data_IF_398787541895
#
_entry.id   IF_398787541895
#
_cell.length_a   1.000
_cell.length_b   1.000
_cell.length_c   1.000
_cell.angle_alpha   90.00
_cell.angle_beta   90.00
_cell.angle_gamma   90.00
#
_symmetry.space_group_name_H-M   'P 1'
#
loop_
_entity.id
_entity.type
_entity.pdbx_description
1 polymer ?
#
# COMPACT_ATOMS: atom_id res chain seq x y z
N UNK A 1 5.77 -5.69 -1.02
CA UNK A 1 5.07 -4.94 -1.29
C UNK A 1 3.59 -5.03 -0.74
N UNK A 2 2.76 -4.32 -0.36
CA UNK A 2 1.74 -4.44 0.21
C UNK A 2 0.35 -3.24 -0.81
N UNK A 3 -0.49 -2.87 0.13
CA UNK A 3 -1.90 -2.64 -0.75
C UNK A 3 -1.62 -1.06 -0.84
N UNK A 4 -0.57 -0.79 0.13
CA UNK A 4 -0.40 0.90 -0.06
C UNK A 4 0.82 1.26 -1.19
N UNK A 5 1.81 0.17 -0.78
CA UNK A 5 2.82 0.36 -2.43
C UNK A 5 1.99 0.31 -3.93
N UNK A 6 1.54 -0.63 -3.82
CA UNK A 6 0.36 -0.72 -4.75
C UNK A 6 -0.53 -0.24 -5.18
N UNK A 7 -1.55 0.44 -4.45
CA UNK A 7 -1.95 1.89 -4.20
C UNK A 7 -1.14 2.50 -5.31
N UNK A 8 -0.33 3.73 -4.69
CA UNK A 8 0.04 4.83 -5.48
C UNK A 8 0.86 4.32 -6.31
N UNK A 9 1.65 2.88 -6.98
CA UNK A 9 2.40 2.52 -7.39
C UNK A 9 4.31 2.68 -6.70
N UNK A 10 4.31 2.62 -6.15
CA UNK A 10 5.69 2.64 -5.26
C UNK A 10 6.45 1.43 -5.02
N UNK A 11 6.34 0.67 -6.30
CA UNK A 11 7.70 -0.09 -6.37
C UNK A 11 7.86 -0.47 -8.08
N UNK A 12 8.71 -1.41 -8.30
CA UNK A 12 9.21 -1.81 -9.27
C UNK A 12 8.75 -2.87 -10.40
N UNK A 13 9.14 -3.17 -11.03
CA UNK A 13 7.85 -3.74 -12.46
C UNK A 13 9.06 -5.35 -12.46
N UNK A 14 10.56 -5.04 -12.67
CA UNK A 14 11.27 -6.24 -12.96
C UNK A 14 12.15 -6.63 -11.18
N UNK A 15 11.48 -5.52 -10.28
CA UNK A 15 11.98 -6.53 -8.63
C UNK A 15 10.94 -7.17 -7.89
N UNK A 16 10.09 -6.10 -7.01
CA UNK A 16 8.48 -5.86 -6.64
C UNK A 16 8.17 -6.67 -7.28
N UNK A 17 8.00 -7.03 -8.54
CA UNK A 17 6.96 -7.41 -9.10
C UNK A 17 7.04 -9.03 -9.44
N UNK A 18 8.27 -9.38 -9.89
CA UNK A 18 8.96 -10.91 -9.58
C UNK A 18 7.87 -11.73 -8.79
N UNK A 19 7.81 -12.93 -9.14
CA UNK A 19 7.00 -14.12 -8.70
C UNK A 19 6.04 -14.39 -8.49
N UNK A 20 5.29 -15.58 -7.99
CA UNK A 20 4.41 -16.22 -8.62
C UNK A 20 3.17 -16.22 -7.93
N UNK A 21 3.36 -15.66 -6.53
CA UNK A 21 2.59 -15.12 -5.26
C UNK A 21 2.65 -14.28 -4.94
N UNK A 22 1.67 -13.22 -4.42
CA UNK A 22 2.29 -11.77 -3.32
C UNK A 22 1.41 -11.99 -2.23
N UNK A 23 1.33 -12.88 -1.15
CA UNK A 23 0.72 -12.73 -0.05
C UNK A 23 0.49 -11.51 0.93
N UNK A 24 0.78 -10.72 0.52
CA UNK A 24 0.68 -9.44 1.45
C UNK A 24 -0.22 -8.47 0.62
N UNK A 25 0.14 -8.28 -0.15
CA UNK A 25 -0.40 -7.25 -1.76
C UNK A 25 -1.91 -6.64 -1.52
N UNK A 26 -2.85 -7.31 -0.79
CA UNK A 26 -4.05 -6.74 0.10
C UNK A 26 -4.33 -6.27 1.16
N UNK A 27 -2.92 -5.81 2.24
CA UNK A 27 -3.15 -5.55 3.34
C UNK A 27 -2.48 -4.19 3.32
N UNK A 28 -3.09 -3.41 4.37
CA UNK A 28 -2.19 -1.86 4.03
C UNK A 28 -0.73 -1.60 4.62
N UNK A 29 0.30 -1.19 5.02
CA UNK A 29 1.28 -0.95 5.55
C UNK A 29 0.92 -1.05 6.91
N UNK A 30 0.20 -0.28 7.62
CA UNK A 30 -0.06 -0.45 8.56
C UNK A 30 -0.16 -1.18 9.59
N UNK A 31 -1.06 -2.29 8.76
CA UNK A 31 -1.57 -3.38 9.51
C UNK A 31 -0.68 -4.64 8.83
N UNK A 32 0.05 -4.89 8.08
CA UNK A 32 1.29 -5.55 7.80
C UNK A 32 2.25 -5.21 9.17
N UNK A 33 2.14 -3.79 9.63
CA UNK A 33 3.21 -3.62 10.87
C UNK A 33 2.92 -4.72 12.10
N UNK A 34 1.10 -3.70 12.13
CA UNK A 34 0.40 -4.65 13.53
C UNK A 34 0.54 -6.42 13.17
N UNK A 35 0.30 -6.47 12.09
CA UNK A 35 0.18 -8.54 11.85
C UNK A 35 1.97 -8.61 12.61
N UNK A 36 2.92 -8.49 11.72
CA UNK A 36 4.19 -8.43 12.36
C UNK A 36 4.43 -8.85 13.52
N UNK A 37 4.06 -7.36 14.20
CA UNK A 37 3.90 -7.65 15.71
C UNK A 37 3.60 -8.69 16.39
N UNK A 38 2.10 -8.83 15.98
CA UNK A 38 1.01 -9.50 16.43
C UNK A 38 1.66 -11.58 16.80
N UNK A 39 2.57 -11.42 15.53
CA UNK A 39 3.15 -12.85 15.03
C UNK A 39 3.97 -12.80 16.34
N UNK A 40 4.75 -12.10 16.19
CA UNK A 40 6.04 -11.83 17.47
C UNK A 40 5.38 -12.21 18.62
N UNK A 41 4.45 -11.57 19.13
CA UNK A 41 3.99 -11.55 20.54
C UNK A 41 3.25 -13.00 20.89
N UNK A 42 2.85 -13.61 19.29
CA UNK A 42 1.99 -14.95 19.71
C UNK A 42 3.45 -16.20 19.51
N UNK A 43 4.22 -15.55 19.23
CA UNK A 43 5.30 -16.94 19.23
C UNK A 43 5.67 -16.22 20.67
N UNK A 44 6.25 -15.44 21.29
CA UNK A 44 6.86 -14.82 22.78
C UNK A 44 5.60 -15.44 23.90
N UNK A 45 4.24 -15.97 23.32
CA UNK A 45 3.27 -16.56 24.58
C UNK A 45 3.41 -17.50 24.56
N UNK A 46 4.04 -18.62 23.41
CA UNK A 46 4.21 -19.79 23.46
C UNK A 46 6.02 -19.90 24.00
N UNK A 47 6.50 -18.93 24.29
CA UNK A 47 7.94 -19.73 24.64
C UNK A 47 8.71 -19.89 23.72
N UNK A 48 8.15 -19.56 22.30
CA UNK A 48 9.36 -19.83 20.94
C UNK A 48 9.99 -18.26 20.68
N UNK A 49 10.98 -18.32 20.17
CA UNK A 49 11.71 -17.07 19.60
C UNK A 49 10.54 -16.43 18.23
N UNK A 50 11.22 -14.88 18.89
CA UNK A 50 10.42 -14.08 17.61
C UNK A 50 10.98 -14.41 16.29
N UNK A 51 9.83 -14.72 15.14
CA UNK A 51 10.14 -15.18 14.13
C UNK A 51 10.97 -14.00 12.91
N UNK A 52 10.00 -12.74 13.37
CA UNK A 52 10.30 -11.56 12.45
C UNK A 52 11.46 -10.93 12.82
N UNK A 53 12.78 -10.07 12.71
CA UNK A 53 13.34 -9.29 13.53
C UNK A 53 12.72 -8.18 13.47
N UNK A 54 13.19 -7.40 14.76
CA UNK A 54 12.83 -6.20 15.22
C UNK A 54 13.08 -5.03 14.15
N UNK A 55 14.21 -5.00 13.33
CA UNK A 55 14.61 -3.90 12.80
C UNK A 55 13.69 -4.28 11.53
N UNK A 56 13.25 -5.06 10.90
CA UNK A 56 12.06 -5.46 10.09
C UNK A 56 10.93 -4.80 10.12
N UNK A 57 10.35 -4.56 11.41
CA UNK A 57 9.37 -3.84 11.78
C UNK A 57 9.97 -2.55 12.06
N UNK A 58 10.73 -2.42 12.74
CA UNK A 58 11.08 -0.81 13.24
C UNK A 58 11.71 0.27 11.97
N UNK A 59 12.64 -0.82 11.18
CA UNK A 59 13.41 0.51 9.91
C UNK A 59 12.08 0.86 8.95
N UNK A 60 12.77 2.04 9.13
CA UNK A 60 12.08 3.23 8.42
C UNK A 60 11.47 2.63 6.48
N UNK A 61 10.78 2.50 5.99
CA UNK A 61 10.61 1.96 4.61
C UNK A 61 11.11 2.72 3.67
N UNK A 62 11.67 1.70 2.72
CA UNK A 62 12.79 2.22 1.22
C UNK A 62 12.53 1.13 0.75
N UNK A 63 12.47 1.58 -0.70
CA UNK A 63 12.61 1.33 -2.11
C UNK A 63 14.10 1.08 -2.09
N UNK A 64 14.87 1.20 -1.02
CA UNK A 64 16.70 0.94 -1.33
C UNK A 64 17.07 0.80 -3.19
N UNK A 65 16.67 1.91 -3.72
CA UNK A 65 17.33 1.91 -5.03
C UNK A 65 18.44 3.10 -5.00
N UNK A 66 18.51 3.76 -3.83
CA UNK A 66 19.96 4.33 -4.45
C UNK A 66 20.48 4.85 -2.08
N UNK A 67 21.59 5.19 -2.32
CA UNK A 67 22.11 5.09 -0.50
C UNK A 67 21.43 6.24 0.31
N UNK A 68 20.56 6.17 1.13
CA UNK A 68 19.81 7.42 2.36
C UNK A 68 18.58 7.10 1.87
N UNK A 69 18.16 6.85 0.87
CA UNK A 69 16.21 6.77 0.24
C UNK A 69 15.35 6.07 1.26
N UNK A 70 14.40 6.96 1.61
CA UNK A 70 13.09 6.77 2.48
C UNK A 70 12.30 6.87 1.71
N UNK A 71 11.00 6.27 1.74
CA UNK A 71 9.87 6.03 1.16
C UNK A 71 9.17 7.54 1.58
N UNK A 72 9.38 8.10 2.63
CA UNK A 72 9.21 9.40 3.40
C UNK A 72 9.62 10.80 2.45
N UNK A 73 10.34 10.33 1.69
CA UNK A 73 10.85 11.50 0.45
C UNK A 73 10.08 11.66 -0.54
N UNK A 74 9.08 10.65 -0.85
CA UNK A 74 7.92 10.46 -1.81
C UNK A 74 6.82 10.23 -1.50
N UNK A 75 6.46 10.00 -0.53
CA UNK A 75 4.87 9.52 0.03
C UNK A 75 4.36 10.17 1.02
N UNK A 76 3.40 10.60 1.74
CA UNK A 76 3.30 10.52 3.06
C UNK A 76 3.10 9.87 3.72
N UNK A 77 3.26 10.48 5.25
CA UNK A 77 3.38 9.28 6.35
C UNK A 77 2.37 8.10 6.42
N UNK A 78 2.96 6.26 6.41
CA UNK A 78 1.97 5.49 5.70
C UNK A 78 1.08 5.44 6.55
N UNK A 79 0.77 6.00 7.57
CA UNK A 79 -0.44 6.02 8.61
C UNK A 79 -1.85 7.15 7.85
N UNK A 80 -1.11 8.10 7.55
CA UNK A 80 -2.05 9.26 6.92
C UNK A 80 -2.63 8.67 5.27
N UNK A 81 -1.59 8.08 4.77
CA UNK A 81 -1.79 6.97 3.42
C UNK A 81 -3.00 6.29 3.40
N UNK A 82 -2.60 5.24 4.25
CA UNK A 82 -4.18 4.35 4.75
C UNK A 82 -5.18 4.69 4.70
N UNK A 83 -5.02 5.43 5.77
CA UNK A 83 -6.75 6.14 5.98
C UNK A 83 -6.64 6.78 4.28
N UNK A 84 -6.70 7.60 4.11
CA UNK A 84 -7.01 8.14 2.43
C UNK A 84 -6.96 7.39 1.62
N UNK A 85 -6.46 6.35 1.41
CA UNK A 85 -6.42 4.77 0.35
C UNK A 85 -7.85 3.86 1.26
N UNK A 86 -7.95 4.33 2.21
CA UNK A 86 -9.32 3.14 2.95
C UNK A 86 -10.80 3.97 2.41
N UNK A 87 -10.33 5.55 2.43
CA UNK A 87 -11.94 6.36 2.01
C UNK A 87 -12.11 5.73 0.35
N UNK A 88 -10.79 6.15 -0.34
CA UNK A 88 -10.85 6.07 -2.02
C UNK A 88 -11.14 4.58 -2.08
N UNK A 89 -10.66 4.03 -1.77
CA UNK A 89 -10.43 2.00 -2.48
C UNK A 89 -11.12 1.37 -1.71
N UNK A 90 -11.36 0.70 -0.74
CA UNK A 90 -12.70 0.14 0.33
C UNK A 90 -13.64 1.02 0.47
N UNK A 91 -14.01 2.30 0.55
CA UNK A 91 -15.13 2.41 0.84
C UNK A 91 -15.55 3.39 -0.17
N UNK A 92 -15.02 3.56 -1.68
CA UNK A 92 -15.27 3.61 -2.85
C UNK A 92 -15.61 5.41 -3.13
N UNK A 93 -14.98 5.87 -1.69
CA UNK A 93 -15.73 7.65 -2.01
C UNK A 93 -14.64 8.56 -2.75
N UNK A 94 -14.98 9.51 -3.17
CA UNK A 94 -14.19 10.56 -3.97
C UNK A 94 -13.65 11.56 -3.32
N UNK A 95 -12.84 12.53 -3.99
CA UNK A 95 -11.68 13.28 -3.74
C UNK A 95 -12.39 14.21 -2.63
N UNK A 96 -13.66 14.60 -2.70
CA UNK A 96 -14.63 15.87 -1.95
C UNK A 96 -14.84 15.10 -0.62
N UNK A 97 -15.34 13.74 -0.76
CA UNK A 97 -15.44 13.38 0.56
C UNK A 97 -14.00 12.70 1.42
N UNK A 98 -12.91 12.70 0.93
CA UNK A 98 -12.07 12.14 1.59
C UNK A 98 -11.45 13.86 2.22
N UNK A 99 -11.64 14.94 1.00
CA UNK A 99 -11.37 16.77 1.90
C UNK A 99 -12.28 16.55 2.95
N UNK A 100 -13.58 16.43 2.78
CA UNK A 100 -14.97 16.61 4.11
C UNK A 100 -14.19 15.46 5.06
N UNK A 101 -13.57 14.94 4.93
CA UNK A 101 -12.80 13.89 6.13
C UNK A 101 -11.82 14.65 7.03
N UNK A 102 -11.13 15.62 6.30
CA UNK A 102 -10.18 16.38 7.10
C UNK A 102 -9.12 16.33 6.08
N UNK A 103 -8.91 15.80 5.35
CA UNK A 103 -7.34 15.34 4.30
C UNK A 103 -7.41 16.98 3.70
N UNK A 104 -5.97 17.50 3.53
CA UNK A 104 -5.58 18.63 2.82
C UNK A 104 -6.02 18.06 1.40
N UNK A 105 -6.55 19.19 0.42
CA UNK A 105 -6.53 19.33 -1.33
C UNK A 105 -5.55 18.47 -2.22
N UNK A 106 -4.20 19.28 -1.42
CA UNK A 106 -3.66 19.20 -2.47
C UNK A 106 -2.23 17.77 -2.15
N UNK A 107 -2.41 17.26 -0.95
CA UNK A 107 -2.54 15.72 -0.54
C UNK A 107 -3.39 14.69 -1.26
N UNK A 108 -4.62 15.14 -1.07
CA UNK A 108 -5.78 13.95 -1.74
C UNK A 108 -5.86 14.51 -3.52
N UNK A 109 -5.28 15.40 -4.23
CA UNK A 109 -5.15 15.60 -5.31
C UNK A 109 -3.83 14.52 -6.03
N UNK A 110 -3.12 14.51 -5.03
CA UNK A 110 -1.48 14.27 -5.04
C UNK A 110 -1.42 12.78 -5.39
N UNK A 111 -1.92 12.01 -4.15
CA UNK A 111 -2.85 10.84 -3.82
C UNK A 111 -3.33 9.96 -4.76
N UNK A 112 -5.08 10.10 -5.62
CA UNK A 112 -5.66 9.94 -6.05
C UNK A 112 -4.80 10.18 -7.44
N UNK A 113 -4.70 11.13 -8.29
CA UNK A 113 -3.27 11.31 -9.40
C UNK A 113 -2.42 10.15 -9.20
N UNK A 114 -1.76 9.66 -7.92
CA UNK A 114 -0.65 8.60 -8.22
C UNK A 114 -1.53 7.00 -8.29
N UNK A 115 -2.33 7.12 -7.40
CA UNK A 115 -3.73 5.71 -7.85
C UNK A 115 -4.04 5.43 -8.80
N UNK A 116 -4.43 6.80 -9.54
CA UNK A 116 -5.03 6.16 -11.02
C UNK A 116 -4.04 6.26 -12.15
N UNK A 117 -2.79 6.58 -11.88
CA UNK A 117 -1.57 6.17 -13.15
C UNK A 117 -0.90 5.34 -12.67
N UNK A 118 -1.15 4.47 -11.26
CA UNK A 118 -0.56 3.06 -11.18
C UNK A 118 -0.73 1.89 -11.89
N UNK A 119 -2.14 2.15 -12.29
CA UNK A 119 -3.06 1.01 -12.92
C UNK A 119 -1.71 -0.14 -13.77
N UNK A 120 -1.31 0.62 -14.33
CA UNK A 120 -0.39 -0.55 -15.23
C UNK A 120 0.66 -1.12 -14.54
N UNK A 121 1.10 -0.47 -13.36
CA UNK A 121 2.15 -1.39 -12.82
C UNK A 121 1.21 -2.42 -11.98
N UNK A 122 0.07 -2.23 -11.10
CA UNK A 122 -0.82 -2.82 -10.77
C UNK A 122 -1.08 -4.25 -11.82
N UNK A 123 -1.30 -4.27 -13.05
CA UNK A 123 -1.49 -5.27 -13.78
C UNK A 123 -0.75 -6.33 -13.88
N UNK A 124 0.59 -5.88 -13.14
CA UNK A 124 1.29 -6.86 -13.55
C UNK A 124 2.04 -8.06 -12.41
N UNK A 125 1.63 -7.20 -11.33
CA UNK A 125 2.25 -8.28 -9.97
C UNK A 125 1.00 -9.40 -10.01
N UNK A 126 1.72 -10.57 -9.33
CA UNK A 126 1.29 -12.00 -9.71
C UNK A 126 -0.02 -11.80 -8.42
N UNK A 127 -1.02 -12.78 -8.30
CA UNK A 127 -2.01 -13.43 -7.38
C UNK A 127 -1.55 -13.30 -6.46
N UNK A 128 -2.48 -12.44 -5.39
CA UNK A 128 -2.62 -12.85 -3.96
C UNK A 128 -3.72 -13.13 -3.48
N UNK A 129 -3.82 -12.98 -1.71
CA UNK A 129 -4.76 -13.83 -1.13
C UNK A 129 -5.57 -12.07 -1.16
N UNK A 130 -7.24 -12.59 -0.78
CA UNK A 130 -8.13 -11.31 -1.40
C UNK A 130 -8.47 -11.52 0.59
N UNK A 131 -8.37 -10.23 1.65
CA UNK A 131 -8.30 -9.65 2.53
C UNK A 131 -9.87 -8.67 2.72
N UNK A 132 -9.28 -8.13 1.78
CA UNK A 132 -9.89 -6.42 1.96
C UNK A 132 -11.56 -6.61 1.05
N UNK A 133 -12.31 -5.80 1.65
CA UNK A 133 -13.54 -5.73 0.70
C UNK A 133 -13.65 -5.09 -0.51
N UNK A 134 -12.51 -4.63 -1.24
CA UNK A 134 -12.19 -4.04 -2.49
C UNK A 134 -10.53 -4.38 -2.87
N UNK A 135 -10.07 -5.18 -3.35
CA UNK A 135 -8.65 -5.64 -3.47
C UNK A 135 -8.71 -5.22 -5.21
N UNK A 136 -7.16 -4.63 -5.25
CA UNK A 136 -6.42 -4.54 -6.42
C UNK A 136 -6.55 -5.65 -7.39
N UNK A 137 -6.58 -5.39 -8.32
CA UNK A 137 -6.48 -6.61 -9.75
C UNK A 137 -7.78 -7.58 -10.22
N UNK A 138 -8.80 -7.43 -8.62
CA UNK A 138 -9.56 -8.27 -8.96
C UNK A 138 -10.83 -7.77 -9.02
N UNK A 139 -12.05 -6.01 -7.88
CA UNK A 139 -12.61 -5.94 -7.58
C UNK A 139 -12.51 -3.84 -8.56
N UNK A 140 -11.17 -3.22 -8.10
CA UNK A 140 -10.84 -2.32 -8.24
C UNK A 140 -10.02 -2.53 -9.55
N UNK A 141 -10.01 -1.79 -10.65
CA UNK A 141 -9.82 -2.05 -12.10
C UNK A 141 -10.18 -0.82 -13.31
N UNK A 142 -8.84 0.11 -13.69
CA UNK A 142 -9.32 0.63 -14.42
C UNK A 142 -8.60 0.43 -15.77
N UNK A 143 -9.24 1.24 -16.92
CA UNK A 143 -8.74 0.92 -18.29
C UNK A 143 -6.90 1.38 -18.37
N UNK A 144 -5.49 1.10 -18.69
CA UNK A 144 -4.82 1.71 -19.04
C UNK A 144 -4.59 2.63 -19.51
N UNK A 145 -5.47 2.77 -20.60
CA UNK A 145 -4.91 3.76 -21.30
C UNK A 145 -6.32 4.98 -21.32
N UNK A 146 -6.51 4.88 -20.05
CA UNK A 146 -7.54 6.16 -20.19
C UNK A 146 -6.74 7.19 -19.33
N UNK A 147 -7.04 8.60 -19.83
CA UNK A 147 -6.71 9.76 -19.36
C UNK A 147 -7.54 10.53 -18.84
N UNK A 148 -8.84 9.93 -18.31
CA UNK A 148 -9.85 10.42 -17.01
C UNK A 148 -8.91 10.78 -16.06
N UNK A 149 -9.33 11.62 -15.12
CA UNK A 149 -9.13 12.28 -14.03
C UNK A 149 -10.28 12.32 -13.02
N UNK A 150 -10.15 12.25 -11.87
CA UNK A 150 -11.45 12.82 -10.96
C UNK A 150 -10.93 13.79 -10.90
N UNK A 151 -12.06 15.24 -11.24
CA UNK A 151 -12.00 16.25 -10.77
C UNK A 151 -12.49 16.55 -9.44
#
# INVERSE_FOLDING_TARGET
VCSSDLAVGYSTLYGDAVGGFAPIKDIFKVDVWRLAKWRNQRAESRGETPPIPVNSIEKEPSAELRPGQRDSDSLPPYPLLDQLLNIYIEKSGDAAEIIKAGFEKTLVDRVVTMVDRAEYKRRQYPPGTKVSAIAFGKDRRLPMTSRWKES
#
